data_IF_377457088754
#
_entry.id   IF_377457088754
#
_cell.length_a   1.000
_cell.length_b   1.000
_cell.length_c   1.000
_cell.angle_alpha   90.00
_cell.angle_beta   90.00
_cell.angle_gamma   90.00
#
_symmetry.space_group_name_H-M   'P 1'
#
loop_
_entity.id
_entity.type
_entity.pdbx_description
1 polymer ?
#
# COMPACT_ATOMS: atom_id res chain seq x y z
N UNK A 1 -17.32 9.91 13.75
CA UNK A 1 -16.19 10.74 14.63
C UNK A 1 -15.30 9.86 15.56
N UNK A 2 -15.89 9.11 16.23
CA UNK A 2 -15.08 8.30 17.37
C UNK A 2 -13.56 7.52 16.74
N UNK A 3 -13.83 7.20 15.65
CA UNK A 3 -12.60 6.11 15.18
C UNK A 3 -12.01 7.27 14.63
N UNK A 4 -11.99 8.01 14.51
CA UNK A 4 -11.33 9.32 13.60
C UNK A 4 -10.46 9.91 14.88
N UNK A 5 -11.13 10.26 15.91
CA UNK A 5 -10.83 11.10 17.10
C UNK A 5 -9.72 9.92 17.93
N UNK A 6 -9.76 8.85 17.98
CA UNK A 6 -9.12 7.75 18.69
C UNK A 6 -8.37 6.26 18.50
N UNK A 7 -6.77 6.60 17.88
CA UNK A 7 -6.00 5.71 17.49
C UNK A 7 -5.30 5.18 18.08
N UNK A 8 -5.32 3.57 18.45
CA UNK A 8 -4.56 3.13 19.24
C UNK A 8 -3.16 2.93 18.90
N UNK A 9 -2.50 3.05 18.03
CA UNK A 9 -1.40 3.28 16.89
C UNK A 9 -0.85 4.70 16.70
N UNK A 10 -1.61 5.66 16.52
CA UNK A 10 -1.39 6.99 16.04
C UNK A 10 -1.53 7.65 17.18
N UNK A 11 -2.50 7.93 18.11
CA UNK A 11 -2.62 8.57 19.35
C UNK A 11 -3.93 9.40 18.75
N UNK A 12 -4.08 10.17 19.66
CA UNK A 12 -5.18 11.34 19.80
C UNK A 12 -5.06 12.30 18.58
N UNK A 13 -6.36 12.58 17.92
CA UNK A 13 -6.13 13.17 16.65
C UNK A 13 -6.23 14.79 17.11
N UNK A 14 -5.19 15.36 16.51
CA UNK A 14 -4.56 16.83 17.78
C UNK A 14 -5.74 17.92 17.34
N UNK A 15 -6.66 17.59 15.68
CA UNK A 15 -7.57 18.51 15.47
C UNK A 15 -8.71 18.67 16.02
N UNK A 16 -9.59 19.23 15.58
CA UNK A 16 -11.11 19.24 15.91
C UNK A 16 -12.13 18.32 15.08
N UNK A 17 -12.61 17.17 16.16
CA UNK A 17 -13.85 17.03 14.93
C UNK A 17 -15.07 17.37 15.69
N UNK A 18 -16.28 17.53 14.67
CA UNK A 18 -17.45 17.44 14.95
C UNK A 18 -17.92 16.60 14.18
N UNK A 19 -19.32 16.31 14.33
CA UNK A 19 -20.55 15.82 13.88
C UNK A 19 -21.53 16.23 13.38
N UNK A 20 -21.85 17.07 11.96
CA UNK A 20 -22.68 17.44 11.02
C UNK A 20 -24.11 17.39 11.47
N UNK A 21 -25.07 18.69 11.91
CA UNK A 21 -26.45 17.38 12.27
C UNK A 21 -26.90 17.25 11.21
N UNK A 22 -26.38 17.46 10.00
CA UNK A 22 -27.10 17.38 8.59
C UNK A 22 -26.71 16.37 7.72
N UNK A 23 -25.58 14.95 8.31
CA UNK A 23 -25.22 13.99 8.01
C UNK A 23 -23.45 14.70 6.92
N UNK A 24 -22.45 14.36 8.02
CA UNK A 24 -21.14 14.29 7.96
C UNK A 24 -20.39 14.29 8.79
N UNK A 25 -18.93 15.07 8.75
CA UNK A 25 -18.26 15.16 9.79
C UNK A 25 -17.58 16.64 9.45
N UNK A 26 -17.29 17.21 10.42
CA UNK A 26 -16.66 18.72 10.61
C UNK A 26 -14.96 18.60 10.92
N UNK A 27 -13.80 18.29 10.09
CA UNK A 27 -12.80 18.49 10.73
C UNK A 27 -11.68 20.03 10.30
N UNK A 28 -11.55 20.46 11.33
CA UNK A 28 -10.86 21.63 11.26
C UNK A 28 -11.65 22.59 10.42
N UNK A 29 -12.85 22.50 10.35
CA UNK A 29 -14.01 23.65 10.42
C UNK A 29 -14.15 23.31 8.97
N UNK A 30 -13.70 22.17 8.24
CA UNK A 30 -14.28 21.81 6.91
C UNK A 30 -15.33 21.14 6.82
N UNK A 31 -16.33 21.08 5.93
CA UNK A 31 -17.30 19.93 5.85
C UNK A 31 -17.06 18.76 5.31
N UNK A 32 -17.11 17.54 5.95
CA UNK A 32 -17.15 15.82 5.15
C UNK A 32 -18.46 15.37 4.72
N UNK A 33 -18.77 14.90 3.98
CA UNK A 33 -19.69 14.20 3.62
C UNK A 33 -19.43 12.71 4.14
N UNK A 34 -20.53 12.24 4.38
CA UNK A 34 -20.98 11.04 4.90
C UNK A 34 -21.61 10.07 4.35
N UNK A 35 -21.23 8.86 3.72
CA UNK A 35 -22.07 8.07 3.13
C UNK A 35 -22.01 6.84 3.71
N UNK A 36 -23.11 5.67 3.43
CA UNK A 36 -23.61 4.63 4.15
C UNK A 36 -23.41 3.55 2.93
N UNK A 37 -23.41 3.89 1.36
CA UNK A 37 -23.48 3.12 0.16
C UNK A 37 -22.56 1.68 0.84
N UNK A 38 -23.25 0.44 0.04
CA UNK A 38 -22.28 -0.47 0.02
C UNK A 38 -22.17 -0.79 -1.92
N UNK A 39 -23.11 -0.17 -2.50
CA UNK A 39 -22.04 -0.16 -3.79
C UNK A 39 -21.76 1.36 -4.46
N UNK A 40 -20.24 0.99 -4.75
CA UNK A 40 -19.31 2.44 -5.31
C UNK A 40 -20.14 3.32 -6.27
N UNK A 41 -20.99 2.53 -6.86
CA UNK A 41 -21.90 3.53 -8.26
C UNK A 41 -23.17 4.46 -7.65
N UNK A 42 -23.64 3.98 -6.36
CA UNK A 42 -25.05 4.58 -5.65
C UNK A 42 -24.15 6.08 -4.89
N UNK A 43 -22.67 6.23 -4.93
CA UNK A 43 -21.82 7.23 -3.70
C UNK A 43 -22.02 8.40 -4.99
N UNK A 44 -22.88 9.72 -4.61
CA UNK A 44 -22.59 10.74 -5.30
C UNK A 44 -21.66 11.22 -4.75
N UNK A 45 -20.41 11.37 -5.70
CA UNK A 45 -19.21 11.79 -5.31
C UNK A 45 -19.07 13.17 -6.08
N UNK A 46 -19.84 13.03 -7.49
CA UNK A 46 -20.09 14.16 -8.24
C UNK A 46 -20.59 15.71 -7.49
N UNK A 47 -21.56 15.18 -6.83
CA UNK A 47 -22.78 16.01 -5.81
C UNK A 47 -21.79 16.66 -4.84
N UNK A 48 -21.12 15.75 -4.04
CA UNK A 48 -20.12 15.98 -2.97
C UNK A 48 -18.67 16.95 -4.04
N UNK A 49 -18.33 16.92 -4.54
CA UNK A 49 -17.22 17.75 -5.14
C UNK A 49 -15.75 16.70 -5.12
N UNK A 50 -15.93 15.80 -4.65
CA UNK A 50 -14.52 14.77 -4.69
C UNK A 50 -14.21 14.11 -6.08
N UNK A 51 -13.15 14.68 -6.76
CA UNK A 51 -13.12 14.62 -7.73
C UNK A 51 -11.76 13.06 -7.73
N UNK A 52 -11.17 13.16 -6.83
CA UNK A 52 -9.99 12.02 -6.42
C UNK A 52 -10.72 10.82 -5.94
N UNK A 53 -10.66 9.08 -5.68
CA UNK A 53 -11.30 8.69 -4.74
C UNK A 53 -10.41 7.58 -3.97
N UNK A 54 -10.17 7.85 -3.24
CA UNK A 54 -8.89 6.68 -2.78
C UNK A 54 -10.00 5.67 -2.21
N UNK A 55 -10.23 4.23 -2.87
CA UNK A 55 -10.55 2.89 -2.55
C UNK A 55 -9.53 2.16 -1.89
N UNK A 56 -10.22 2.38 -0.75
CA UNK A 56 -9.63 1.60 0.65
C UNK A 56 -10.58 0.45 1.07
N UNK A 57 -11.16 -0.07 0.10
CA UNK A 57 -12.26 -1.21 1.20
C UNK A 57 -11.65 -2.48 0.96
N UNK A 58 -10.24 -2.54 0.02
CA UNK A 58 -9.95 -3.95 -0.30
C UNK A 58 -10.84 -5.00 -0.92
N UNK A 59 -12.00 -4.55 -1.37
CA UNK A 59 -12.99 -5.38 -2.14
C UNK A 59 -12.92 -4.78 -3.62
N UNK A 60 -12.81 -3.80 -3.86
CA UNK A 60 -13.00 -3.18 -5.25
C UNK A 60 -11.91 -2.80 -5.74
N UNK A 61 -10.96 -3.94 -5.86
CA UNK A 61 -9.18 -3.69 -6.13
C UNK A 61 -8.46 -3.50 -8.08
N UNK A 62 -10.11 -3.95 -9.06
CA UNK A 62 -9.86 -4.31 -9.67
C UNK A 62 -10.43 -3.25 -10.66
N UNK A 63 -10.11 -2.97 -12.18
CA UNK A 63 -10.53 -1.53 -13.14
C UNK A 63 -12.16 -1.47 -12.95
N UNK A 64 -12.33 -2.79 -13.57
CA UNK A 64 -13.94 -2.78 -13.68
C UNK A 64 -14.45 -2.12 -12.15
N UNK A 65 -14.18 -2.64 -11.35
CA UNK A 65 -14.57 -2.80 -9.60
C UNK A 65 -14.19 -1.16 -9.07
N UNK A 66 -13.11 -0.46 -9.24
CA UNK A 66 -13.04 0.34 -8.79
C UNK A 66 -13.77 1.85 -9.97
N UNK A 67 -13.76 1.62 -11.15
CA UNK A 67 -14.57 2.39 -12.12
C UNK A 67 -15.85 2.39 -11.99
N UNK A 68 -16.82 1.82 -10.84
CA UNK A 68 -17.77 2.14 -9.97
C UNK A 68 -17.88 3.44 -9.60
N UNK A 69 -17.06 4.08 -9.21
CA UNK A 69 -17.17 5.34 -8.79
C UNK A 69 -16.81 6.55 -9.22
N UNK A 70 -16.26 6.24 -10.41
CA UNK A 70 -16.99 7.20 -11.77
C UNK A 70 -18.17 7.11 -12.11
N UNK A 71 -18.75 6.50 -11.80
CA UNK A 71 -20.32 6.49 -12.04
C UNK A 71 -21.21 7.40 -11.31
N UNK A 72 -20.71 7.29 -10.02
CA UNK A 72 -20.79 8.41 -8.89
C UNK A 72 -20.64 9.91 -9.30
N UNK A 73 -19.90 10.21 -10.53
CA UNK A 73 -19.24 11.26 -10.89
C UNK A 73 -17.80 11.54 -9.97
N UNK A 74 -16.84 10.40 -9.71
CA UNK A 74 -15.72 10.74 -9.75
C UNK A 74 -14.57 11.07 -11.16
N UNK A 75 -13.32 11.19 -11.16
CA UNK A 75 -13.07 11.71 -12.18
C UNK A 75 -11.47 10.81 -12.13
N UNK A 76 -11.35 10.32 -10.91
CA UNK A 76 -9.95 9.40 -10.78
C UNK A 76 -10.36 8.42 -9.17
N UNK A 77 -10.13 7.62 -9.41
CA UNK A 77 -9.77 6.37 -8.29
C UNK A 77 -8.27 5.80 -8.07
N UNK A 78 -7.72 6.04 -7.04
CA UNK A 78 -6.42 4.88 -6.33
C UNK A 78 -6.83 3.87 -5.66
N UNK A 79 -6.31 2.80 -6.14
CA UNK A 79 -6.37 1.50 -4.94
C UNK A 79 -5.63 1.65 -3.87
N UNK A 80 -5.75 1.54 -3.08
CA UNK A 80 -5.12 1.25 -1.90
C UNK A 80 -3.81 0.16 -1.55
N UNK A 81 -4.19 -0.44 -2.62
CA UNK A 81 -4.06 -2.14 -2.66
C UNK A 81 -2.98 -2.38 -4.32
N UNK A 82 -2.31 -3.64 -4.18
CA UNK A 82 -2.08 -4.18 -5.48
C UNK A 82 -3.29 -4.80 -6.11
N UNK A 83 -3.47 -4.39 -7.35
CA UNK A 83 -4.32 -4.68 -8.92
C UNK A 83 -4.05 -5.50 -9.52
N UNK A 84 -4.94 -6.55 -9.66
CA UNK A 84 -4.29 -7.29 -10.83
C UNK A 84 -4.40 -7.19 -12.35
N UNK A 85 -5.05 -5.43 -12.38
CA UNK A 85 -5.04 -5.20 -13.93
C UNK A 85 -5.15 -3.38 -13.96
N UNK A 86 -4.89 -2.90 -12.89
CA UNK A 86 -4.83 -1.37 -13.19
C UNK A 86 -2.97 -1.14 -12.91
N UNK A 87 -2.85 -0.36 -13.36
CA UNK A 87 -1.49 0.20 -13.66
C UNK A 87 -0.79 0.32 -11.85
N UNK A 88 0.09 -0.01 -11.58
CA UNK A 88 0.60 0.10 -10.49
C UNK A 88 1.55 1.34 -10.52
N UNK A 89 1.78 1.92 -9.55
CA UNK A 89 2.58 3.28 -9.10
C UNK A 89 3.27 3.17 -7.75
N UNK A 90 4.96 3.29 -7.90
CA UNK A 90 5.39 3.62 -6.71
C UNK A 90 6.04 5.27 -7.04
N UNK A 91 5.85 6.06 -6.08
CA UNK A 91 6.51 7.26 -5.47
C UNK A 91 8.06 7.32 -5.57
N UNK A 92 8.82 7.92 -6.02
CA UNK A 92 10.36 7.71 -6.28
C UNK A 92 10.41 6.95 -7.46
N UNK A 93 9.43 5.57 -7.52
CA UNK A 93 10.39 4.80 -8.95
C UNK A 93 9.57 5.34 -9.84
N UNK A 94 8.31 4.85 -10.17
CA UNK A 94 7.59 5.21 -12.00
C UNK A 94 6.49 6.11 -11.42
N UNK A 95 6.50 6.87 -10.42
CA UNK A 95 5.12 7.87 -10.73
C UNK A 95 5.32 8.97 -11.97
N UNK A 96 6.48 9.28 -12.45
CA UNK A 96 6.70 9.72 -13.61
C UNK A 96 6.23 9.81 -15.16
N UNK A 97 5.97 8.22 -14.74
CA UNK A 97 5.51 7.50 -15.93
C UNK A 97 3.79 7.29 -16.14
N UNK A 98 3.30 8.07 -15.08
CA UNK A 98 1.94 8.47 -14.64
C UNK A 98 1.31 9.16 -16.09
N UNK A 99 0.25 8.60 -16.57
CA UNK A 99 -0.28 9.88 -18.00
C UNK A 99 -2.13 9.89 -17.21
N UNK A 100 -2.04 11.51 -17.80
CA UNK A 100 -3.68 11.95 -16.76
C UNK A 100 -5.01 11.15 -17.50
N UNK A 101 -4.53 10.50 -18.51
CA UNK A 101 -5.73 9.76 -19.23
C UNK A 101 -5.80 8.52 -18.38
N UNK A 102 -5.19 8.10 -17.69
CA UNK A 102 -5.83 6.65 -16.75
C UNK A 102 -6.63 6.57 -15.95
N UNK A 103 -7.82 6.21 -15.58
CA UNK A 103 -8.56 6.77 -14.94
C UNK A 103 -8.68 6.17 -13.71
N UNK A 104 -7.93 4.49 -13.37
CA UNK A 104 -8.32 4.35 -12.10
C UNK A 104 -6.51 3.60 -12.10
N UNK A 105 -5.74 3.68 -11.24
CA UNK A 105 -4.62 3.40 -10.18
C UNK A 105 -4.54 2.64 -9.37
N UNK A 106 -3.01 1.93 -9.12
CA UNK A 106 -3.18 1.16 -7.90
C UNK A 106 -1.98 1.70 -7.23
N UNK A 107 -1.92 2.18 -6.10
CA UNK A 107 -0.37 2.65 -5.44
C UNK A 107 0.13 1.42 -4.29
N UNK A 108 0.23 0.22 -5.21
CA UNK A 108 0.74 -1.14 -5.16
C UNK A 108 0.42 -1.23 -3.46
N UNK A 109 1.32 -2.33 -3.06
CA UNK A 109 1.33 -2.36 -1.70
C UNK A 109 2.31 -1.64 -0.58
N UNK A 110 2.06 -1.67 0.84
CA UNK A 110 3.11 -1.19 1.56
C UNK A 110 4.31 -1.81 1.61
N UNK A 111 4.28 -3.23 1.46
CA UNK A 111 6.44 -3.95 1.12
C UNK A 111 6.52 -3.69 -0.25
N UNK A 112 5.55 -3.39 -1.20
CA UNK A 112 6.12 -2.75 -2.44
C UNK A 112 6.80 -1.46 -2.85
N UNK A 113 5.82 -0.10 -1.91
CA UNK A 113 6.73 1.03 -1.99
C UNK A 113 8.17 0.54 -1.30
N UNK A 114 8.05 -0.20 0.10
CA UNK A 114 9.16 -0.74 1.21
C UNK A 114 10.48 -0.95 0.20
N UNK A 115 10.19 -2.10 -0.60
CA UNK A 115 11.01 -2.69 -1.30
C UNK A 115 11.58 -1.89 -2.95
N UNK A 116 10.89 -1.21 -3.36
CA UNK A 116 10.77 -0.77 -4.71
C UNK A 116 11.94 -0.11 -4.71
N UNK A 117 11.74 1.14 -3.80
CA UNK A 117 12.79 2.29 -3.70
C UNK A 117 14.70 1.58 -3.76
N UNK A 118 14.25 0.57 -2.58
CA UNK A 118 15.86 -0.25 -2.40
C UNK A 118 16.07 -1.12 -3.41
N UNK A 119 15.49 -1.66 -3.95
CA UNK A 119 15.92 -2.76 -4.93
C UNK A 119 15.90 -1.12 -6.37
N UNK A 120 15.46 -0.69 -6.80
CA UNK A 120 15.63 0.72 -7.78
C UNK A 120 16.90 1.05 -7.75
N UNK A 121 17.51 1.47 -6.01
CA UNK A 121 19.05 1.80 -6.21
C UNK A 121 20.01 1.03 -6.16
N UNK A 122 19.81 -0.29 -5.73
CA UNK A 122 21.25 -1.62 -5.51
C UNK A 122 21.28 -1.57 -6.98
N UNK A 123 19.83 -1.75 -7.75
CA UNK A 123 19.88 -2.21 -9.03
C UNK A 123 20.47 -1.30 -10.39
N UNK A 124 19.96 -0.08 -9.90
CA UNK A 124 20.75 0.75 -10.59
C UNK A 124 22.59 0.79 -10.53
N UNK A 125 22.99 0.96 -9.32
CA UNK A 125 24.39 0.88 -8.67
C UNK A 125 25.18 -0.09 -8.97
N UNK A 126 24.73 -1.58 -8.97
CA UNK A 126 25.05 -2.74 -8.52
C UNK A 126 24.73 -3.83 -9.79
N UNK A 127 23.75 -3.28 -10.19
CA UNK A 127 22.46 -4.97 -11.31
C UNK A 127 22.59 -5.99 -10.75
N UNK A 128 20.99 -5.61 -9.75
CA UNK A 128 20.73 -7.04 -9.41
C UNK A 128 20.46 -8.15 -10.46
N UNK A 129 20.82 -9.42 -10.03
CA UNK A 129 20.69 -10.62 -10.62
C UNK A 129 19.17 -11.15 -10.38
N UNK A 130 19.08 -11.59 -8.83
CA UNK A 130 18.03 -12.62 -8.27
C UNK A 130 18.29 -11.63 -7.04
N UNK A 131 16.87 -12.41 -6.68
CA UNK A 131 16.35 -11.45 -5.14
C UNK A 131 15.40 -12.56 -4.25
N UNK A 132 15.43 -12.93 -3.03
CA UNK A 132 14.41 -13.62 -2.54
C UNK A 132 14.23 -12.02 -1.45
N UNK A 133 12.74 -12.37 -1.16
CA UNK A 133 12.17 -11.12 0.04
C UNK A 133 11.36 -11.78 1.02
N UNK A 134 11.53 -11.29 2.21
CA UNK A 134 11.14 -11.76 3.70
C UNK A 134 11.01 -10.75 4.12
N UNK A 135 9.18 -10.16 4.32
CA UNK A 135 8.84 -9.18 5.07
C UNK A 135 8.24 -9.74 6.50
N UNK A 136 9.03 -9.56 7.31
CA UNK A 136 8.54 -9.63 9.05
C UNK A 136 7.52 -8.40 9.12
N UNK A 137 6.23 -8.68 9.26
CA UNK A 137 4.50 -7.79 9.26
C UNK A 137 4.11 -8.00 10.17
N UNK A 138 3.76 -6.88 10.95
CA UNK A 138 2.20 -6.15 11.74
C UNK A 138 1.59 -7.37 11.13
N UNK A 139 0.80 -7.95 12.01
CA UNK A 139 -0.56 -7.88 11.63
C UNK A 139 -1.91 -6.79 11.43
N UNK A 140 -2.64 -7.68 10.57
CA UNK A 140 -3.75 -6.50 10.20
C UNK A 140 -5.43 -7.21 9.85
N UNK A 141 -6.03 -6.16 9.88
CA UNK A 141 -7.32 -6.19 9.88
C UNK A 141 -8.33 -7.65 9.39
N UNK A 142 -7.65 -8.15 8.31
CA UNK A 142 -7.95 -9.44 7.57
C UNK A 142 -7.48 -10.62 8.94
N UNK A 143 -6.71 -10.64 9.70
CA UNK A 143 -6.28 -11.61 10.46
C UNK A 143 -7.36 -11.54 11.71
N UNK A 144 -7.63 -12.61 12.96
CA UNK A 144 -8.37 -13.21 13.62
C UNK A 144 -7.82 -12.53 14.96
N UNK A 145 -8.60 -12.32 15.68
CA UNK A 145 -8.17 -12.08 17.55
C UNK A 145 -8.27 -13.49 18.15
N UNK A 146 -9.04 -14.65 17.47
CA UNK A 146 -8.39 -15.86 18.24
C UNK A 146 -8.81 -16.46 16.80
N UNK A 147 -8.37 -18.36 16.90
CA UNK A 147 -8.66 -19.22 15.81
C UNK A 147 -10.15 -19.31 15.60
N UNK A 148 -10.25 -18.96 13.96
CA UNK A 148 -11.30 -19.01 13.06
C UNK A 148 -11.42 -19.49 11.85
N UNK A 149 -12.24 -19.29 11.37
CA UNK A 149 -12.16 -19.30 9.78
C UNK A 149 -11.77 -18.19 8.81
N UNK A 150 -11.32 -18.51 7.86
CA UNK A 150 -10.57 -17.29 6.96
C UNK A 150 -10.49 -17.84 5.39
N UNK A 151 -11.42 -18.20 4.78
CA UNK A 151 -11.10 -18.43 3.56
C UNK A 151 -10.32 -19.65 3.16
N UNK A 152 -9.64 -18.98 2.17
CA UNK A 152 -9.00 -19.89 1.45
C UNK A 152 -7.11 -19.50 2.07
N UNK A 153 -7.02 -18.50 3.14
CA UNK A 153 -5.69 -18.58 3.71
C UNK A 153 -5.90 -18.43 5.12
N UNK A 154 -6.05 -20.01 5.71
CA UNK A 154 -6.39 -20.94 6.68
C UNK A 154 -5.49 -20.22 8.25
N UNK A 155 -3.74 -20.21 7.52
CA UNK A 155 -3.10 -19.50 8.16
C UNK A 155 -3.03 -18.10 9.10
N UNK A 156 -3.81 -17.35 8.05
CA UNK A 156 -4.19 -15.97 8.14
C UNK A 156 -5.26 -16.24 9.40
N UNK A 157 -6.13 -17.09 9.56
CA UNK A 157 -7.24 -17.79 10.40
C UNK A 157 -6.95 -17.84 12.20
N UNK A 158 -5.85 -17.90 12.18
CA UNK A 158 -5.07 -18.38 13.76
C UNK A 158 -4.60 -17.32 14.34
N UNK A 159 -4.88 -16.90 15.74
CA UNK A 159 -4.79 -16.00 16.44
C UNK A 159 -3.44 -15.12 16.11
N UNK A 160 -3.68 -14.00 16.04
CA UNK A 160 -2.67 -12.98 15.59
C UNK A 160 -1.70 -12.96 16.40
N UNK A 161 -2.36 -12.72 17.59
CA UNK A 161 -1.98 -12.01 18.46
C UNK A 161 -0.63 -12.80 19.29
N UNK A 162 -0.85 -14.15 18.99
CA UNK A 162 0.13 -15.51 19.28
C UNK A 162 0.66 -15.96 18.87
N UNK A 163 0.75 -15.71 17.30
CA UNK A 163 1.45 -16.61 15.98
C UNK A 163 2.44 -16.04 15.26
N UNK A 164 3.88 -16.57 14.78
CA UNK A 164 4.52 -15.80 13.67
C UNK A 164 3.67 -16.47 12.82
N UNK A 165 2.93 -16.01 11.43
CA UNK A 165 1.98 -16.69 10.52
C UNK A 165 2.62 -16.66 9.22
N UNK A 166 2.87 -17.20 8.99
CA UNK A 166 3.74 -17.29 7.25
C UNK A 166 2.35 -17.11 6.30
N UNK A 167 2.64 -16.47 5.64
CA UNK A 167 1.52 -16.03 4.67
C UNK A 167 2.28 -15.45 2.74
N UNK A 168 2.02 -16.12 1.40
CA UNK A 168 2.04 -15.39 0.43
C UNK A 168 1.79 -13.92 0.06
N UNK A 169 3.02 -13.43 -0.61
CA UNK A 169 2.96 -11.84 -1.38
C UNK A 169 3.27 -12.13 -2.27
N UNK A 170 2.76 -11.04 -3.08
CA UNK A 170 3.11 -10.77 -4.89
C UNK A 170 3.80 -9.48 -4.46
N UNK A 171 4.20 -8.86 -3.17
CA UNK A 171 4.61 -7.58 -3.07
C UNK A 171 6.01 -7.56 -4.10
N UNK A 172 7.03 -8.61 -3.91
CA UNK A 172 8.11 -8.92 -4.43
C UNK A 172 7.67 -8.81 -5.77
N UNK A 173 6.67 -9.47 -6.54
CA UNK A 173 6.81 -10.06 -7.85
C UNK A 173 6.26 -8.64 -8.22
N UNK A 174 5.58 -7.35 -7.95
CA UNK A 174 5.39 -6.48 -8.09
C UNK A 174 6.60 -5.44 -8.28
N UNK A 175 7.57 -5.95 -7.84
CA UNK A 175 8.86 -4.32 -7.90
C UNK A 175 8.95 -5.01 -9.51
N UNK A 176 8.82 -5.81 -9.66
CA UNK A 176 9.26 -6.12 -11.70
C UNK A 176 7.97 -5.48 -12.46
N UNK A 177 6.91 -5.01 -12.15
CA UNK A 177 5.81 -4.24 -12.66
C UNK A 177 6.23 -3.03 -12.55
N UNK A 178 7.13 -2.51 -11.74
CA UNK A 178 7.28 -1.09 -11.61
C UNK A 178 8.50 -0.38 -11.81
N UNK A 179 9.43 -1.59 -11.91
CA UNK A 179 10.78 -1.43 -12.37
C UNK A 179 11.06 -2.48 -13.15
N UNK A 180 10.82 -2.44 -15.17
CA UNK A 180 10.80 -3.38 -15.77
C UNK A 180 12.07 -4.71 -15.49
N UNK A 181 12.82 -3.82 -15.52
CA UNK A 181 14.06 -4.34 -15.50
C UNK A 181 14.52 -5.75 -14.83
N UNK A 182 13.48 -5.19 -13.59
CA UNK A 182 13.78 -6.44 -12.49
C UNK A 182 12.34 -7.48 -12.90
N UNK A 183 11.77 -7.48 -13.50
CA UNK A 183 10.76 -8.45 -14.13
C UNK A 183 11.16 -10.33 -13.91
N UNK A 184 10.85 -10.61 -13.05
CA UNK A 184 10.91 -12.15 -13.19
C UNK A 184 11.84 -12.59 -12.29
N UNK A 185 12.70 -11.61 -11.74
CA UNK A 185 14.00 -11.83 -10.86
C UNK A 185 14.04 -11.24 -9.13
N UNK A 186 12.95 -10.56 -8.88
CA UNK A 186 12.28 -10.53 -7.58
C UNK A 186 11.04 -11.74 -7.26
N UNK A 187 10.62 -12.68 -6.05
CA UNK A 187 10.05 -13.29 -5.26
C UNK A 187 10.41 -13.06 -4.06
N UNK A 188 9.24 -13.35 -2.82
CA UNK A 188 8.93 -13.76 -1.43
C UNK A 188 7.80 -14.00 -0.84
N UNK A 189 8.29 -13.67 0.42
CA UNK A 189 7.19 -14.36 1.11
C UNK A 189 6.93 -13.33 2.40
N UNK A 190 6.47 -13.72 3.44
CA UNK A 190 6.07 -13.01 4.80
C UNK A 190 5.39 -13.55 6.13
N UNK A 191 6.07 -13.14 6.64
CA UNK A 191 5.55 -13.41 8.11
C UNK A 191 5.42 -12.24 8.87
N UNK A 192 3.98 -12.86 9.70
CA UNK A 192 2.63 -11.97 10.57
C UNK A 192 3.33 -12.43 11.77
N UNK A 193 3.40 -11.02 12.38
CA UNK A 193 3.98 -10.91 13.93
C UNK A 193 2.99 -10.48 14.82
N UNK A 194 3.07 -10.47 16.22
CA UNK A 194 2.18 -9.71 16.89
C UNK A 194 2.85 -8.42 17.26
N UNK A 195 2.59 -7.44 16.11
CA UNK A 195 2.74 -6.37 16.52
C UNK A 195 1.76 -5.32 15.62
N UNK A 196 1.53 -4.31 15.96
CA UNK A 196 -0.13 -3.79 16.07
C UNK A 196 0.62 -2.58 14.11
N UNK A 197 1.58 -2.33 14.63
CA UNK A 197 2.23 -1.47 13.08
C UNK A 197 3.43 -1.60 12.72
N UNK A 198 4.24 -1.22 11.88
CA UNK A 198 5.56 -1.28 11.12
C UNK A 198 6.07 -2.69 10.59
N UNK A 199 6.92 -2.65 9.99
CA UNK A 199 6.85 -3.88 9.24
C UNK A 199 8.64 -3.76 8.83
N UNK A 200 8.66 -4.82 8.53
CA UNK A 200 10.45 -4.60 7.93
C UNK A 200 10.61 -5.83 6.86
N UNK A 201 11.51 -5.48 5.55
CA UNK A 201 11.70 -6.16 4.36
C UNK A 201 12.83 -6.58 5.00
N UNK A 202 13.11 -7.36 4.99
CA UNK A 202 14.39 -8.30 4.73
C UNK A 202 15.15 -8.39 3.34
N UNK A 203 15.98 -8.01 2.33
CA UNK A 203 16.63 -8.75 1.00
C UNK A 203 17.93 -8.93 0.95
N UNK A 204 17.47 -10.65 0.61
CA UNK A 204 18.97 -11.50 0.04
C UNK A 204 18.70 -10.86 -1.35
N UNK A 205 19.96 -10.64 -2.00
CA UNK A 205 19.77 -10.91 -3.67
C UNK A 205 21.43 -10.38 -3.87
N UNK A 206 21.51 -11.17 -4.97
CA UNK A 206 22.93 -11.31 -5.67
C UNK A 206 23.30 -10.10 -6.71
N UNK A 207 24.29 -9.62 -6.75
CA UNK A 207 25.00 -8.29 -7.78
C UNK A 207 25.87 -8.68 -8.12
N UNK A 208 25.65 -8.28 -9.18
CA UNK A 208 26.33 -8.39 -10.56
C UNK A 208 28.15 -7.66 -10.34
N UNK A 209 27.94 -6.16 -10.30
CA UNK A 209 28.83 -5.42 -9.50
C UNK A 209 29.47 -5.49 -8.11
N UNK A 210 30.09 -6.56 -7.78
CA UNK A 210 30.55 -6.45 -6.67
C UNK A 210 30.62 -5.17 -6.00
N UNK A 211 30.33 -5.20 -4.37
CA UNK A 211 30.43 -4.07 -3.89
C UNK A 211 30.50 -4.50 -2.26
N UNK A 212 31.40 -3.89 -1.62
CA UNK A 212 31.54 -3.89 -0.14
C UNK A 212 29.87 -3.50 0.62
N UNK A 213 29.96 -3.73 1.67
CA UNK A 213 29.13 -3.41 2.23
C UNK A 213 28.83 -1.18 2.66
N UNK A 214 29.86 -1.37 2.68
CA UNK A 214 30.04 0.35 2.88
C UNK A 214 29.73 1.15 1.91
N UNK A 215 30.01 0.74 0.75
CA UNK A 215 29.84 0.95 -0.53
C UNK A 215 28.15 0.76 -0.64
N UNK A 216 27.49 -0.52 -0.65
CA UNK A 216 26.13 -0.19 -0.62
C UNK A 216 25.22 0.35 0.42
N UNK A 217 25.83 0.86 1.80
CA UNK A 217 25.23 1.59 2.59
C UNK A 217 25.22 3.34 1.96
N UNK A 218 26.78 3.96 1.48
CA UNK A 218 26.99 5.08 0.68
C UNK A 218 26.20 5.36 -0.37
N UNK A 219 25.57 4.57 -1.30
CA UNK A 219 24.62 4.50 -2.54
C UNK A 219 23.27 4.50 -1.89
N UNK A 220 22.52 4.17 -0.52
CA UNK A 220 21.54 4.22 -0.18
C UNK A 220 21.06 5.29 0.61
N UNK A 221 22.49 5.87 1.27
CA UNK A 221 22.54 6.90 1.55
C UNK A 221 22.40 8.10 0.89
N UNK A 222 23.16 8.06 -0.57
CA UNK A 222 22.90 9.42 -1.62
C UNK A 222 21.70 9.40 -2.13
N UNK A 223 21.11 8.39 -2.50
CA UNK A 223 20.02 8.25 -2.47
C UNK A 223 18.42 8.99 -1.58
N UNK A 224 18.56 8.58 -0.39
CA UNK A 224 18.18 8.95 0.45
C UNK A 224 17.90 10.41 1.27
N UNK A 225 19.47 11.42 0.69
CA UNK A 225 19.45 12.90 0.89
C UNK A 225 19.53 13.31 -0.56
N UNK A 226 19.29 12.66 -1.84
CA UNK A 226 19.12 12.77 -3.18
C UNK A 226 17.94 13.00 -3.82
N UNK A 227 17.35 11.82 -4.51
CA UNK A 227 16.15 11.81 -5.47
C UNK A 227 15.20 10.88 -4.77
N UNK A 228 15.15 10.41 -3.87
CA UNK A 228 14.32 9.66 -3.17
C UNK A 228 13.81 10.18 -1.77
N UNK A 229 14.73 11.29 -1.53
CA UNK A 229 14.60 12.29 -0.21
C UNK A 229 12.61 12.42 0.47
N UNK A 230 12.79 11.68 1.78
CA UNK A 230 10.67 11.79 1.85
C UNK A 230 10.35 10.81 1.42
N UNK A 231 10.88 9.24 0.32
CA UNK A 231 10.26 8.19 0.68
C UNK A 231 10.79 7.48 1.34
#
# INVERSE_FOLDING_TARGET
AYMLKYDSTHGIFDGKIEVDGNQGLIVNGKKIRFYMEKDPAAIPWGEAGAEYIVESTGVFTTTEKAQAHIKGGAKKVVISAPSADAPMFVMGVNNTEYKSDIPVISNASCTTNCLAPLAKVIHNEFTMIEGLMTTIHSYTATQKTVDGPSGKDWRGGRTAAQNIIPSSTGAAKAVGKVIPDLNGKLTGMSMRVPTANVSVVDLTCRIEKGASYDEIIAALRKASEGELKGV
#
